data_IF_447004226250
#
_entry.id   IF_447004226250
#
_cell.length_a   1.000
_cell.length_b   1.000
_cell.length_c   1.000
_cell.angle_alpha   90.00
_cell.angle_beta   90.00
_cell.angle_gamma   90.00
#
_symmetry.space_group_name_H-M   'P 1'
#
loop_
_entity.id
_entity.type
_entity.pdbx_description
1 polymer ?
#
# COMPACT_ATOMS: atom_id res chain seq x y z
N UNK A 1 15.14 -8.72 2.77
CA UNK A 1 15.09 -9.20 1.62
C UNK A 1 13.55 -10.06 1.52
N UNK A 2 12.62 -9.70 1.94
CA UNK A 2 11.34 -10.71 2.36
C UNK A 2 10.09 -9.56 2.25
N UNK A 3 8.92 -10.08 0.86
CA UNK A 3 7.74 -9.75 1.49
C UNK A 3 6.37 -10.79 1.90
N UNK A 4 5.98 -10.25 2.97
CA UNK A 4 5.19 -10.92 3.35
C UNK A 4 3.78 -10.54 3.79
N UNK A 5 2.79 -11.05 3.07
CA UNK A 5 1.42 -10.86 2.74
C UNK A 5 0.78 -11.30 4.34
N UNK A 6 0.22 -10.19 4.89
CA UNK A 6 -0.58 -10.25 5.63
C UNK A 6 -1.91 -10.14 5.57
N UNK A 7 -2.00 -9.22 5.13
CA UNK A 7 -3.91 -9.34 3.79
C UNK A 7 -4.07 -10.20 2.77
N UNK A 8 -5.09 -10.81 2.69
CA UNK A 8 -5.11 -11.98 1.90
C UNK A 8 -5.07 -11.58 0.69
N UNK A 9 -4.16 -12.39 0.02
CA UNK A 9 -3.55 -12.02 -0.84
C UNK A 9 -4.13 -12.21 -2.21
N UNK A 10 -5.64 -13.51 -2.05
CA UNK A 10 -6.20 -14.22 -2.95
C UNK A 10 -8.00 -13.40 -3.52
N UNK A 11 -7.92 -12.12 -2.61
CA UNK A 11 -8.58 -11.12 -2.94
C UNK A 11 -7.47 -9.77 -3.56
N UNK A 12 -6.73 -10.13 -4.13
CA UNK A 12 -6.34 -8.94 -4.69
C UNK A 12 -5.72 -9.79 -6.37
N UNK A 13 -6.06 -8.71 -7.37
CA UNK A 13 -5.76 -9.11 -8.45
C UNK A 13 -4.03 -10.09 -8.27
N UNK A 14 -4.38 -10.59 -9.39
CA UNK A 14 -3.43 -11.62 -9.22
C UNK A 14 -2.14 -11.16 -10.21
N UNK A 15 -1.83 -10.86 -11.08
CA UNK A 15 -0.95 -10.00 -11.53
C UNK A 15 -0.32 -8.93 -11.06
N UNK A 16 -1.08 -8.13 -10.43
CA UNK A 16 -0.68 -6.70 -9.51
C UNK A 16 -0.21 -7.53 -8.10
N UNK A 17 -0.60 -8.55 -7.84
CA UNK A 17 -0.26 -9.46 -6.76
C UNK A 17 1.16 -10.03 -6.78
N UNK A 18 1.51 -10.39 -8.08
CA UNK A 18 2.52 -11.53 -8.46
C UNK A 18 3.92 -9.91 -8.86
N UNK A 19 3.05 -8.87 -9.67
CA UNK A 19 3.88 -7.85 -9.77
C UNK A 19 4.92 -6.98 -8.20
N UNK A 20 3.62 -6.40 -7.33
CA UNK A 20 4.02 -6.33 -6.16
C UNK A 20 5.40 -7.00 -4.95
N UNK A 21 4.48 -8.59 -5.16
CA UNK A 21 5.52 -9.34 -4.55
C UNK A 21 7.13 -9.71 -4.86
N UNK A 22 7.13 -9.75 -6.31
CA UNK A 22 8.28 -9.90 -7.43
C UNK A 22 9.40 -8.41 -6.95
N UNK A 23 8.34 -7.04 -6.54
CA UNK A 23 9.27 -6.11 -6.57
C UNK A 23 9.68 -5.93 -5.53
N UNK A 24 8.93 -6.03 -3.91
CA UNK A 24 9.52 -6.00 -2.58
C UNK A 24 10.10 -7.46 -2.80
N UNK A 25 9.94 -8.61 -2.89
CA UNK A 25 11.06 -9.49 -2.97
C UNK A 25 12.58 -9.47 -3.24
N UNK A 26 12.51 -8.61 -4.53
CA UNK A 26 13.63 -7.87 -4.71
C UNK A 26 14.56 -7.02 -3.80
N UNK A 27 13.70 -6.29 -3.13
CA UNK A 27 14.47 -4.83 -2.39
C UNK A 27 14.91 -5.80 -1.02
N UNK A 28 16.10 -5.10 -1.22
CA UNK A 28 17.18 -5.49 0.47
C UNK A 28 15.97 -5.05 1.79
N UNK A 29 14.90 -4.12 1.66
CA UNK A 29 13.97 -4.56 3.40
C UNK A 29 13.94 -5.51 3.14
N UNK A 30 12.69 -5.85 4.08
CA UNK A 30 11.83 -6.08 5.02
C UNK A 30 10.55 -5.70 4.91
N UNK A 31 9.29 -6.19 3.78
CA UNK A 31 8.32 -5.61 3.35
C UNK A 31 6.76 -6.53 3.51
N UNK A 32 6.06 -5.93 4.24
CA UNK A 32 4.85 -6.21 5.00
C UNK A 32 3.70 -5.99 3.69
N UNK A 33 2.94 -6.29 3.06
CA UNK A 33 1.18 -6.07 2.54
C UNK A 33 0.58 -6.10 3.45
N UNK A 34 0.36 -5.22 4.19
CA UNK A 34 -0.48 -4.96 5.27
C UNK A 34 -2.15 -4.99 5.08
N UNK A 35 -2.40 -4.26 4.28
CA UNK A 35 -3.75 -3.99 3.59
C UNK A 35 -3.86 -4.39 2.33
N UNK A 36 -5.17 -4.87 1.21
CA UNK A 36 -5.31 -5.20 -0.04
C UNK A 36 -6.73 -4.72 -0.21
N UNK A 37 -7.24 -6.10 -0.48
CA UNK A 37 -9.17 -5.23 -0.75
C UNK A 37 -9.58 -4.73 0.34
N UNK A 38 -10.60 -4.08 0.35
CA UNK A 38 -11.58 -3.41 1.31
C UNK A 38 -12.52 -3.20 0.84
N UNK A 39 -13.77 -4.12 1.94
CA UNK A 39 -15.38 -3.65 1.50
C UNK A 39 -15.55 -1.99 1.31
N UNK A 40 -16.55 -1.89 -0.06
CA UNK A 40 -17.65 -0.63 -0.13
C UNK A 40 -17.67 0.05 1.73
N UNK A 41 -17.58 -0.87 2.49
CA UNK A 41 -18.67 -0.01 3.57
C UNK A 41 -17.49 0.28 4.61
N UNK A 42 -16.02 -0.65 4.45
CA UNK A 42 -15.22 -0.30 5.26
C UNK A 42 -14.70 1.54 5.08
N UNK A 43 -14.10 1.47 3.61
CA UNK A 43 -13.92 2.79 2.35
C UNK A 43 -14.60 3.71 2.95
N UNK A 44 -16.22 3.42 2.92
CA UNK A 44 -16.71 4.69 2.93
C UNK A 44 -16.98 5.10 4.52
N UNK A 45 -16.80 3.98 5.84
CA UNK A 45 -17.25 4.54 7.24
C UNK A 45 -15.25 5.59 7.22
N UNK A 46 -14.23 5.07 7.31
CA UNK A 46 -12.87 5.65 7.31
C UNK A 46 -12.79 6.86 6.41
N UNK A 47 -13.56 7.06 5.15
CA UNK A 47 -13.46 8.20 4.44
C UNK A 47 -14.41 9.05 4.83
N UNK A 48 -15.68 9.06 5.26
CA UNK A 48 -17.16 9.33 6.55
C UNK A 48 -16.32 9.96 7.66
N UNK A 49 -15.89 9.46 8.29
CA UNK A 49 -14.59 9.91 9.21
C UNK A 49 -13.58 10.45 9.42
N UNK A 50 -12.89 10.69 8.29
CA UNK A 50 -12.03 11.35 7.90
C UNK A 50 -12.92 13.21 7.17
N UNK A 51 -13.67 13.20 6.57
CA UNK A 51 -14.45 14.75 6.36
C UNK A 51 -15.04 15.04 7.59
N UNK A 52 -15.75 14.27 8.62
CA UNK A 52 -15.59 14.92 9.82
C UNK A 52 -14.78 15.53 10.77
N UNK A 53 -13.36 14.55 10.78
CA UNK A 53 -12.57 15.21 11.47
C UNK A 53 -10.99 14.71 10.77
N UNK A 54 -10.37 15.95 10.10
CA UNK A 54 -9.37 15.32 9.56
C UNK A 54 -7.99 15.28 9.97
N UNK A 55 -7.81 14.77 11.22
CA UNK A 55 -6.68 14.74 11.98
C UNK A 55 -6.84 13.14 12.07
N UNK A 56 -8.08 12.32 11.44
CA UNK A 56 -7.96 10.90 11.48
C UNK A 56 -7.47 10.18 10.01
N UNK A 57 -7.26 9.01 9.99
CA UNK A 57 -6.59 8.46 8.73
C UNK A 57 -7.03 9.04 7.46
N UNK A 58 -6.44 9.58 6.04
CA UNK A 58 -7.10 9.48 5.27
C UNK A 58 -8.03 8.45 4.30
N UNK A 59 -8.99 8.20 4.35
CA UNK A 59 -9.56 7.64 3.24
C UNK A 59 -10.13 7.96 1.88
N UNK A 60 -9.85 7.20 0.76
CA UNK A 60 -10.52 7.47 -0.29
C UNK A 60 -11.84 7.66 -0.11
N UNK A 61 -12.45 8.54 -1.23
CA UNK A 61 -14.09 7.56 -1.47
C UNK A 61 -13.93 6.41 -2.51
N UNK A 62 -15.03 5.63 -1.77
CA UNK A 62 -14.99 4.11 -1.80
C UNK A 62 -15.10 4.20 -3.18
N UNK A 63 -15.88 5.20 -4.10
CA UNK A 63 -16.27 4.75 -5.48
C UNK A 63 -14.73 4.88 -6.38
N UNK A 64 -13.86 5.84 -5.46
CA UNK A 64 -12.66 6.28 -6.44
C UNK A 64 -11.28 5.04 -5.89
N UNK A 65 -11.82 3.93 -5.08
CA UNK A 65 -10.73 3.14 -4.06
C UNK A 65 -10.10 2.64 -5.06
N UNK A 66 -9.10 1.94 -5.46
CA UNK A 66 -8.46 0.90 -5.95
C UNK A 66 -8.73 -0.19 -4.81
N UNK A 67 -8.51 -0.23 -3.81
CA UNK A 67 -8.50 -0.96 -2.43
C UNK A 67 -10.04 -1.61 -2.99
N UNK A 68 -11.25 -1.11 -3.33
CA UNK A 68 -12.68 -1.63 -3.51
C UNK A 68 -12.86 -2.46 -4.88
N UNK A 69 -12.01 -1.80 -6.31
CA UNK A 69 -12.35 -2.90 -6.78
C UNK A 69 -12.07 -4.56 -6.70
N UNK A 70 -12.42 -5.37 -7.14
CA UNK A 70 -13.12 -6.81 -7.18
C UNK A 70 -12.33 -7.04 -8.39
N UNK A 71 -11.38 -8.18 -8.76
CA UNK A 71 -10.36 -8.08 -7.28
C UNK A 71 -9.71 -7.20 -7.09
N UNK A 72 -9.31 -6.42 -5.81
CA UNK A 72 -8.63 -5.20 -5.27
C UNK A 72 -7.13 -5.12 -6.09
N UNK A 73 -6.99 -3.84 -6.83
CA UNK A 73 -5.68 -3.21 -7.24
C UNK A 73 -5.03 -2.39 -6.64
N UNK A 74 -4.93 -2.22 -5.40
CA UNK A 74 -4.41 -1.31 -4.36
C UNK A 74 -3.83 -2.17 -3.40
N UNK A 75 -2.26 -2.04 -2.56
CA UNK A 75 -2.13 -2.97 -1.38
C UNK A 75 -1.89 -1.35 -0.66
N UNK A 76 -1.57 -1.66 0.60
CA UNK A 76 -0.55 -0.73 1.53
C UNK A 76 0.55 -1.86 2.04
N UNK A 77 1.53 -0.96 2.48
CA UNK A 77 2.50 -1.85 2.58
C UNK A 77 3.49 -1.18 3.79
N UNK A 78 4.33 -2.21 5.03
CA UNK A 78 4.95 -1.61 5.78
C UNK A 78 6.22 -1.86 5.62
N UNK A 79 7.49 -0.84 6.07
CA UNK A 79 8.57 -1.60 6.42
C UNK A 79 9.08 -2.09 7.55
N UNK A 80 9.74 -3.20 7.91
CA UNK A 80 10.23 -3.76 8.93
C UNK A 80 11.45 -4.16 9.43
N UNK A 81 11.92 -3.22 9.94
CA UNK A 81 13.53 -3.46 10.46
C UNK A 81 13.44 -3.79 12.13
N UNK A 82 14.06 -4.50 12.69
CA UNK A 82 14.22 -5.39 13.94
C UNK A 82 13.05 -5.12 14.41
N UNK A 83 12.34 -5.76 13.83
CA UNK A 83 11.05 -6.64 14.83
C UNK A 83 10.10 -4.76 14.95
N UNK A 84 10.36 -3.79 14.33
CA UNK A 84 9.86 -2.48 14.46
C UNK A 84 9.14 -2.09 12.76
N UNK A 85 8.15 -1.76 13.16
CA UNK A 85 7.40 -0.79 11.62
C UNK A 85 8.06 0.52 11.74
N UNK A 86 8.73 0.75 10.61
CA UNK A 86 9.70 2.24 10.00
C UNK A 86 8.55 2.88 9.28
N UNK A 87 8.16 4.18 9.61
CA UNK A 87 7.44 4.89 9.06
C UNK A 87 7.77 6.21 9.29
N UNK A 88 9.22 6.77 8.89
CA UNK A 88 9.89 7.70 8.49
C UNK A 88 9.72 7.40 6.95
N UNK A 89 9.33 8.03 6.19
CA UNK A 89 9.14 7.86 4.96
C UNK A 89 10.55 8.52 3.99
N UNK A 90 11.35 9.15 4.60
CA UNK A 90 12.73 9.86 4.41
C UNK A 90 13.95 8.78 4.70
N UNK A 91 13.41 7.80 5.08
CA UNK A 91 14.39 6.42 5.37
C UNK A 91 14.69 5.90 4.10
N UNK A 92 15.70 5.88 3.70
CA UNK A 92 16.63 5.10 2.57
C UNK A 92 15.77 4.21 2.04
N UNK A 93 15.81 3.17 2.95
CA UNK A 93 14.72 2.27 2.47
C UNK A 93 13.62 2.14 1.86
N UNK A 94 12.74 3.07 2.61
CA UNK A 94 11.35 3.70 1.68
C UNK A 94 11.53 4.71 0.83
N UNK A 95 12.66 5.34 0.77
CA UNK A 95 12.86 6.28 -0.81
C UNK A 95 13.81 5.23 -1.93
N UNK A 96 14.62 4.08 -1.82
CA UNK A 96 14.92 3.01 -2.62
C UNK A 96 13.39 2.15 -3.04
N UNK A 97 12.66 2.03 -2.09
CA UNK A 97 11.56 1.12 -2.61
C UNK A 97 10.26 2.04 -3.79
N UNK A 98 9.89 3.20 -3.33
CA UNK A 98 9.29 3.87 -3.61
C UNK A 98 9.72 4.12 -5.46
N UNK A 99 11.03 4.48 -5.09
CA UNK A 99 11.57 4.77 -6.38
C UNK A 99 11.77 3.47 -7.29
N UNK A 100 11.31 2.54 -7.30
CA UNK A 100 11.73 1.12 -7.66
C UNK A 100 9.86 1.04 -8.39
N UNK A 101 9.23 1.18 -7.51
CA UNK A 101 7.69 1.12 -8.02
C UNK A 101 7.74 2.16 -9.07
N UNK A 102 8.34 3.53 -8.92
CA UNK A 102 8.16 4.69 -10.00
C UNK A 102 8.46 4.40 -11.33
N UNK A 103 9.86 3.24 -11.48
CA UNK A 103 10.44 2.38 -12.51
C UNK A 103 9.46 2.03 -13.05
N UNK A 104 9.07 0.71 -12.23
CA UNK A 104 8.02 -0.08 -12.62
C UNK A 104 6.77 0.21 -13.58
N UNK A 105 6.70 -0.57 -15.62
CA UNK A 105 6.09 -0.16 -15.66
C UNK A 105 4.50 -0.63 -15.46
N UNK A 106 4.15 -1.59 -14.04
CA UNK A 106 3.10 -1.80 -13.87
C UNK A 106 2.77 -1.39 -12.35
N UNK A 107 3.35 -0.54 -11.76
CA UNK A 107 3.11 0.05 -10.45
C UNK A 107 2.86 2.00 -10.29
N UNK A 108 2.55 1.92 -9.23
CA UNK A 108 2.28 3.50 -9.16
C UNK A 108 2.59 3.31 -7.57
N UNK A 109 2.96 4.46 -6.98
CA UNK A 109 2.96 5.30 -5.88
C UNK A 109 2.44 6.24 -5.82
N UNK A 110 1.58 6.47 -5.08
CA UNK A 110 0.77 7.38 -4.24
C UNK A 110 1.58 8.67 -3.77
N UNK A 111 3.07 8.40 -2.90
CA UNK A 111 3.99 9.10 -1.96
C UNK A 111 4.07 10.19 -2.56
N UNK A 112 4.42 10.23 -3.45
CA UNK A 112 5.19 11.66 -4.63
C UNK A 112 4.68 12.85 -4.57
N UNK A 113 3.19 12.17 -5.04
CA UNK A 113 2.36 13.18 -5.70
C UNK A 113 0.78 13.70 -4.70
N UNK A 114 0.42 12.53 -3.30
CA UNK A 114 -0.21 13.06 -1.94
C UNK A 114 0.13 12.85 -0.78
N UNK A 115 1.84 12.03 -0.47
CA UNK A 115 2.02 11.89 0.82
C UNK A 115 1.62 10.88 1.19
N UNK A 116 1.07 9.72 0.25
CA UNK A 116 0.41 8.43 0.80
C UNK A 116 1.30 7.59 0.00
N UNK A 117 2.44 7.21 1.68
CA UNK A 117 3.36 6.63 0.72
C UNK A 117 3.32 5.26 1.04
N UNK A 118 3.00 5.01 1.90
CA UNK A 118 2.28 3.35 1.79
C UNK A 118 1.48 2.34 0.73
N UNK A 119 0.84 3.31 0.16
CA UNK A 119 0.17 3.13 -0.96
C UNK A 119 0.82 2.99 -2.09
N UNK A 120 0.87 1.30 -2.65
CA UNK A 120 0.82 0.79 -4.23
C UNK A 120 -0.20 0.85 -4.71
#
# INVERSE_FOLDING_TARGET
>A
MTCTWKADRTLVNADFADDVDALLSADPGDWYVTCGARSYEAEKAGHDAWLADKSKPKFTNPDNSAHCTVPALAVDVTLVRDGKDIWEYEDADWQRMVTAVIKSPHLHSLGPSIGDWDHL
#
